data_IF_800272073236
#
_entry.id   IF_800272073236
#
_cell.length_a   1.000
_cell.length_b   1.000
_cell.length_c   1.000
_cell.angle_alpha   90.00
_cell.angle_beta   90.00
_cell.angle_gamma   90.00
#
_symmetry.space_group_name_H-M   'P 1'
#
loop_
_entity.id
_entity.type
_entity.pdbx_description
1 polymer ?
#
# COMPACT_ATOMS: atom_id res chain seq x y z
N UNK A 1 9.69 6.07 11.17
CA UNK A 1 9.23 5.22 12.42
C UNK A 1 10.08 5.14 13.40
N UNK A 2 9.02 5.20 14.64
CA UNK A 2 9.32 5.48 15.68
C UNK A 2 10.06 4.45 16.34
N UNK A 3 8.84 2.90 16.43
CA UNK A 3 9.37 1.82 17.07
C UNK A 3 10.82 1.21 16.62
N UNK A 4 11.37 2.03 15.46
CA UNK A 4 12.59 1.21 14.35
C UNK A 4 13.70 1.95 15.72
N UNK A 5 13.12 3.53 16.20
CA UNK A 5 14.69 4.19 17.22
C UNK A 5 14.86 3.53 18.70
N UNK A 6 13.49 2.92 18.62
CA UNK A 6 13.54 2.50 20.30
C UNK A 6 14.31 0.51 20.61
N UNK A 7 14.79 0.33 19.01
CA UNK A 7 15.59 -0.58 18.74
C UNK A 7 16.69 -0.67 19.67
N UNK A 8 17.09 -1.58 20.23
CA UNK A 8 18.36 -1.51 20.98
C UNK A 8 19.94 -1.27 19.96
N UNK A 9 20.70 -0.50 20.71
CA UNK A 9 22.00 -0.53 19.57
C UNK A 9 22.48 -2.16 19.70
N UNK A 10 23.06 -2.59 18.22
CA UNK A 10 23.03 -4.04 18.13
C UNK A 10 21.86 -4.90 17.53
N UNK A 11 20.82 -4.45 17.92
CA UNK A 11 19.80 -4.75 17.25
C UNK A 11 19.43 -4.70 15.59
N UNK A 12 18.52 -5.74 14.82
CA UNK A 12 18.27 -5.20 13.48
C UNK A 12 16.66 -4.79 13.67
N UNK A 13 16.35 -4.78 12.65
CA UNK A 13 14.98 -3.84 12.24
C UNK A 13 14.81 -4.48 10.20
N UNK A 14 13.29 -5.09 10.68
CA UNK A 14 13.38 -5.60 9.78
C UNK A 14 12.18 -4.64 8.46
N UNK A 15 12.85 -4.59 7.28
CA UNK A 15 12.87 -3.75 6.49
C UNK A 15 12.67 -4.28 5.22
N UNK A 16 11.11 -4.57 5.10
CA UNK A 16 10.30 -5.55 3.85
C UNK A 16 11.05 -6.66 4.22
N UNK A 17 11.90 -7.47 2.70
CA UNK A 17 12.47 -8.77 2.45
C UNK A 17 13.84 -8.83 3.89
N UNK A 18 14.54 -7.14 3.85
CA UNK A 18 15.68 -7.22 4.39
C UNK A 18 15.63 -7.42 6.20
N UNK A 19 16.82 -7.45 6.90
CA UNK A 19 17.19 -7.11 8.47
C UNK A 19 18.36 -6.19 8.07
N UNK A 20 17.81 -5.19 8.82
CA UNK A 20 18.85 -3.86 8.52
C UNK A 20 19.50 -3.75 10.01
N UNK A 21 20.55 -3.51 10.37
CA UNK A 21 21.24 -3.49 11.50
C UNK A 21 20.62 -1.58 12.02
N UNK A 22 20.60 -1.78 13.44
CA UNK A 22 20.42 -0.25 14.21
C UNK A 22 20.78 0.83 13.82
N UNK A 23 22.14 0.71 13.35
CA UNK A 23 23.12 1.63 12.64
C UNK A 23 22.67 2.39 11.67
N UNK A 24 22.28 1.68 10.69
CA UNK A 24 21.92 1.66 9.34
C UNK A 24 20.50 2.89 9.23
N UNK A 25 19.82 3.31 10.23
CA UNK A 25 19.27 4.36 10.79
C UNK A 25 19.44 5.47 11.66
N UNK A 26 18.90 6.46 11.35
CA UNK A 26 19.21 7.64 12.48
C UNK A 26 19.16 7.64 14.01
N UNK A 27 20.11 8.32 15.01
CA UNK A 27 19.35 8.15 16.45
C UNK A 27 18.79 9.19 16.72
N UNK A 28 18.05 9.33 18.01
CA UNK A 28 17.12 10.13 18.48
C UNK A 28 18.19 11.90 19.05
N UNK A 29 19.83 11.74 18.92
CA UNK A 29 20.59 12.35 18.80
C UNK A 29 20.92 13.51 17.49
N UNK A 30 20.77 12.21 16.63
CA UNK A 30 20.98 13.07 15.05
C UNK A 30 19.87 13.66 14.57
N UNK A 31 18.75 13.16 15.08
CA UNK A 31 17.36 14.07 14.83
C UNK A 31 16.94 15.07 15.76
N UNK A 32 17.43 15.31 17.06
CA UNK A 32 17.76 16.47 17.38
C UNK A 32 18.82 17.32 17.11
N UNK A 33 19.59 16.86 16.26
CA UNK A 33 20.28 18.18 16.38
C UNK A 33 19.94 18.63 14.56
N UNK A 34 19.78 17.58 13.95
CA UNK A 34 18.49 18.29 12.44
C UNK A 34 17.54 19.38 12.91
N UNK A 35 16.64 18.81 14.20
CA UNK A 35 15.92 20.10 14.16
C UNK A 35 16.41 21.11 15.11
N UNK A 36 17.78 21.05 15.77
CA UNK A 36 18.23 22.85 16.41
C UNK A 36 18.82 23.40 15.39
N UNK A 37 18.94 22.96 14.14
CA UNK A 37 19.23 23.76 12.78
C UNK A 37 18.55 24.51 12.65
N UNK A 38 17.24 24.21 12.61
CA UNK A 38 16.20 25.29 12.14
C UNK A 38 15.77 24.94 10.46
N UNK A 39 16.62 24.00 9.89
CA UNK A 39 16.55 23.76 8.31
C UNK A 39 15.50 22.36 8.37
N UNK A 40 15.52 21.65 9.81
CA UNK A 40 14.51 20.29 9.28
C UNK A 40 13.26 20.56 10.76
N UNK A 41 12.18 19.63 10.04
CA UNK A 41 11.06 19.87 10.62
C UNK A 41 10.84 18.19 10.47
N UNK A 42 10.99 17.81 12.10
CA UNK A 42 10.55 16.04 12.24
C UNK A 42 8.88 15.73 12.40
N UNK A 43 8.65 14.93 10.97
CA UNK A 43 7.05 14.41 10.90
C UNK A 43 7.20 12.91 11.41
N UNK A 44 6.17 12.72 12.04
CA UNK A 44 5.66 11.01 11.52
C UNK A 44 5.65 10.06 10.59
N UNK A 45 6.40 9.20 10.72
CA UNK A 45 6.19 8.00 9.71
C UNK A 45 5.33 6.81 10.37
N UNK A 46 4.45 7.11 11.49
CA UNK A 46 4.27 6.08 12.43
C UNK A 46 4.50 5.70 13.46
N UNK A 47 4.43 4.70 14.20
CA UNK A 47 5.19 4.04 15.41
C UNK A 47 5.58 2.99 15.10
N UNK A 48 4.73 2.05 14.41
CA UNK A 48 4.73 0.33 13.83
C UNK A 48 4.00 -0.35 12.75
N UNK A 49 3.49 1.15 12.11
CA UNK A 49 2.83 0.73 10.90
C UNK A 49 2.85 0.88 9.57
N UNK A 50 4.61 0.66 9.77
CA UNK A 50 5.12 0.62 8.33
C UNK A 50 5.76 -0.90 7.92
N UNK A 51 4.53 -1.48 7.82
CA UNK A 51 4.38 -3.26 7.57
C UNK A 51 3.48 -3.97 6.85
N UNK A 52 3.42 -4.64 6.89
CA UNK A 52 2.05 -5.80 6.89
C UNK A 52 1.45 -6.26 7.68
N UNK A 53 0.52 -6.68 7.34
CA UNK A 53 -0.86 -7.29 8.27
C UNK A 53 -1.20 -8.87 7.03
N UNK A 54 -1.84 -9.41 7.89
CA UNK A 54 -2.82 -10.63 7.29
C UNK A 54 -4.39 -9.89 6.99
N UNK A 55 -4.47 -9.99 5.84
CA UNK A 55 -5.89 -9.48 5.75
C UNK A 55 -7.03 -10.49 5.47
N UNK A 56 -6.71 -11.54 5.74
CA UNK A 56 -7.59 -12.90 5.40
C UNK A 56 -6.95 -14.28 5.61
N UNK A 57 -8.16 -15.31 6.26
CA UNK A 57 -7.26 -16.97 5.90
C UNK A 57 -6.55 -17.17 5.27
N UNK A 58 -6.48 -16.78 4.04
CA UNK A 58 -5.46 -17.19 2.99
C UNK A 58 -4.14 -16.64 2.77
N UNK A 59 -3.78 -15.98 4.24
CA UNK A 59 -2.56 -15.00 4.14
C UNK A 59 -2.42 -13.76 3.31
N UNK A 60 -3.36 -13.14 2.76
CA UNK A 60 -3.11 -12.11 1.89
C UNK A 60 -2.82 -10.86 3.04
N UNK A 61 -1.79 -10.37 2.31
CA UNK A 61 -1.20 -9.09 3.12
C UNK A 61 -1.48 -7.94 2.68
N UNK A 62 -1.82 -6.40 3.34
CA UNK A 62 -1.96 -5.24 3.26
C UNK A 62 -1.20 -4.55 3.88
N UNK A 63 -1.37 -3.06 4.22
CA UNK A 63 -0.45 -1.79 4.46
C UNK A 63 -1.17 -1.89 6.25
N UNK A 64 0.00 -2.08 7.14
CA UNK A 64 -0.86 -2.02 8.78
C UNK A 64 -2.02 -0.32 8.74
N UNK A 65 -1.52 0.31 8.07
CA UNK A 65 -2.70 1.42 8.19
C UNK A 65 -3.88 1.44 8.01
N UNK A 66 -4.09 0.49 7.12
CA UNK A 66 -5.52 0.10 6.43
C UNK A 66 -6.56 -0.99 7.43
N UNK A 67 -7.88 -1.05 7.10
CA UNK A 67 -8.29 -2.02 8.10
C UNK A 67 -8.55 -3.43 7.68
N UNK A 68 -8.87 -4.32 8.42
CA UNK A 68 -9.69 -5.68 8.17
C UNK A 68 -8.12 -6.96 8.77
N UNK A 69 -7.52 -6.22 9.01
CA UNK A 69 -6.36 -7.57 10.09
C UNK A 69 -7.07 -8.61 10.68
N UNK A 70 -6.63 -9.98 9.43
CA UNK A 70 -7.58 -10.78 10.41
C UNK A 70 -6.01 -11.72 11.35
N UNK A 71 -6.70 -12.19 12.43
CA UNK A 71 -5.75 -13.00 13.51
C UNK A 71 -6.93 -13.40 14.36
N UNK A 72 -6.34 -15.04 14.60
CA UNK A 72 -6.76 -15.74 15.97
C UNK A 72 -8.10 -15.96 14.89
N UNK A 73 -7.95 -16.13 13.30
CA UNK A 73 -9.65 -16.62 13.31
C UNK A 73 -11.02 -15.43 12.48
N UNK A 74 -10.15 -14.73 13.22
CA UNK A 74 -11.59 -13.65 13.15
C UNK A 74 -10.78 -12.28 12.43
N UNK A 75 -11.89 -11.28 11.86
CA UNK A 75 -11.55 -9.79 11.12
C UNK A 75 -11.50 -9.36 12.34
N UNK A 76 -10.50 -8.04 12.41
CA UNK A 76 -10.36 -6.76 13.58
C UNK A 76 -11.82 -6.33 13.74
N UNK A 77 -12.74 -5.40 14.28
CA UNK A 77 -14.03 -5.55 14.31
C UNK A 77 -13.11 -2.99 14.26
N UNK A 78 -14.50 -2.47 13.78
CA UNK A 78 -14.21 -1.37 13.34
C UNK A 78 -13.59 -0.42 14.80
N UNK A 79 -13.89 -1.08 16.31
CA UNK A 79 -13.20 -0.22 17.27
C UNK A 79 -12.07 -0.54 17.47
N UNK A 80 -11.82 -2.26 17.35
CA UNK A 80 -10.60 -2.76 17.16
C UNK A 80 -9.34 -2.05 16.27
N UNK A 81 -9.37 -1.77 15.21
CA UNK A 81 -9.14 -1.24 14.17
C UNK A 81 -8.80 0.65 14.35
N UNK A 82 -9.66 1.15 14.97
CA UNK A 82 -10.18 2.83 15.10
C UNK A 82 -9.27 2.56 16.75
N UNK A 83 -8.98 1.58 17.11
CA UNK A 83 -8.11 1.57 18.59
C UNK A 83 -6.19 1.68 18.80
N UNK A 84 -6.31 0.51 17.12
CA UNK A 84 -4.67 0.18 16.84
C UNK A 84 -4.36 1.15 15.95
N UNK A 85 -4.98 2.47 15.42
CA UNK A 85 -4.33 3.43 15.02
C UNK A 85 -4.03 4.64 15.42
N UNK A 86 -5.19 4.86 16.45
CA UNK A 86 -5.00 5.54 17.44
C UNK A 86 -4.05 5.78 18.56
N UNK A 87 -4.11 4.51 18.75
CA UNK A 87 -2.57 4.20 19.57
C UNK A 87 -0.87 4.24 19.33
N UNK A 88 -0.87 3.85 17.94
CA UNK A 88 0.26 4.21 17.59
C UNK A 88 0.49 5.32 16.60
N UNK A 89 -0.17 6.45 16.11
CA UNK A 89 0.03 7.71 16.27
C UNK A 89 0.09 8.33 17.14
N UNK A 90 -0.70 8.22 18.60
CA UNK A 90 -0.14 8.79 19.68
C UNK A 90 1.16 8.62 20.29
N UNK A 91 1.73 7.04 20.04
CA UNK A 91 2.68 6.48 20.60
C UNK A 91 4.17 7.32 19.66
N UNK A 92 4.24 7.15 18.39
CA UNK A 92 4.84 7.93 17.91
C UNK A 92 4.95 9.15 18.05
N UNK A 93 3.68 10.83 18.28
CA UNK A 93 4.08 11.43 18.01
C UNK A 93 4.55 11.59 19.74
N UNK A 94 4.19 11.16 20.79
CA UNK A 94 4.61 11.36 22.13
C UNK A 94 6.07 10.76 22.27
N UNK A 95 6.52 9.96 21.41
CA UNK A 95 7.74 9.66 21.23
C UNK A 95 8.59 10.76 20.73
N UNK A 96 8.03 11.06 19.96
CA UNK A 96 9.01 12.20 19.16
C UNK A 96 8.55 13.56 20.44
N UNK A 97 7.48 13.92 20.51
CA UNK A 97 7.67 14.79 21.72
C UNK A 97 8.98 14.77 22.82
N UNK A 98 8.88 13.78 22.88
CA UNK A 98 9.77 13.77 24.45
C UNK A 98 11.02 13.59 24.14
N UNK A 99 11.63 13.08 22.70
CA UNK A 99 13.11 13.11 22.37
C UNK A 99 13.42 14.60 21.95
N UNK A 100 12.36 15.18 21.28
CA UNK A 100 12.60 16.10 20.57
C UNK A 100 12.11 17.76 21.36
N UNK A 101 11.23 17.58 22.37
CA UNK A 101 10.72 18.62 22.73
C UNK A 101 9.60 19.15 21.96
N UNK A 102 9.42 18.79 20.46
CA UNK A 102 8.22 18.97 19.97
C UNK A 102 7.36 18.19 19.56
N UNK A 103 5.79 18.26 19.75
CA UNK A 103 5.14 17.34 18.69
C UNK A 103 5.02 17.79 17.53
N UNK A 104 5.03 16.58 16.70
CA UNK A 104 5.17 16.67 14.83
C UNK A 104 3.60 17.03 14.88
N UNK A 105 3.33 17.67 13.69
CA UNK A 105 2.18 18.42 13.42
C UNK A 105 1.74 17.47 11.61
N UNK A 106 3.03 17.21 11.09
CA UNK A 106 3.16 16.30 10.08
C UNK A 106 3.17 14.73 9.87
N UNK A 107 2.03 14.00 9.82
CA UNK A 107 1.84 12.80 9.50
C UNK A 107 2.62 12.38 7.70
N UNK A 108 3.30 11.22 7.61
CA UNK A 108 3.64 10.78 6.66
C UNK A 108 3.43 9.23 6.50
N UNK A 109 2.09 8.81 5.16
CA UNK A 109 1.81 7.82 5.54
C UNK A 109 2.19 6.80 5.09
N UNK A 110 2.81 5.33 5.52
CA UNK A 110 3.70 4.50 5.34
C UNK A 110 3.15 4.00 3.91
N UNK A 111 3.56 3.40 2.61
CA UNK A 111 2.97 2.94 1.30
C UNK A 111 2.52 3.97 0.49
N UNK A 112 2.16 5.33 1.37
CA UNK A 112 1.23 6.58 0.67
C UNK A 112 -0.22 5.84 0.89
N UNK A 113 -0.44 5.10 1.68
CA UNK A 113 -1.61 4.28 2.19
C UNK A 113 -2.48 4.98 3.37
N UNK A 114 -3.86 5.35 3.11
CA UNK A 114 -4.56 5.72 4.18
C UNK A 114 -5.89 5.65 3.53
N UNK A 115 -7.11 5.91 4.82
CA UNK A 115 -8.26 5.95 4.53
C UNK A 115 -8.88 7.31 5.17
N UNK A 116 -10.36 7.23 4.99
CA UNK A 116 -10.96 8.64 5.82
C UNK A 116 -11.37 8.38 7.52
N UNK A 117 -10.86 7.28 7.84
CA UNK A 117 -10.73 6.60 9.50
C UNK A 117 -9.95 7.37 9.83
N UNK A 118 -8.74 6.60 9.16
CA UNK A 118 -7.04 7.58 9.65
C UNK A 118 -7.22 8.66 9.86
N UNK A 119 -7.18 8.75 8.60
CA UNK A 119 -6.81 10.82 8.62
C UNK A 119 -7.90 11.24 9.51
N UNK A 120 -9.10 10.83 10.04
CA UNK A 120 -9.74 11.45 11.16
C UNK A 120 -9.53 11.37 12.73
N UNK A 121 -8.47 10.14 12.43
CA UNK A 121 -7.82 9.91 13.74
C UNK A 121 -6.83 10.45 13.54
N UNK A 122 -5.84 10.67 12.88
CA UNK A 122 -4.80 11.51 12.77
C UNK A 122 -4.95 13.47 13.12
N UNK A 123 -6.26 13.82 13.39
CA UNK A 123 -6.59 15.07 12.90
C UNK A 123 -6.87 15.09 14.80
N UNK A 124 -7.38 13.92 14.92
CA UNK A 124 -8.23 13.79 16.41
C UNK A 124 -6.72 13.85 17.16
N UNK A 125 -5.72 13.33 16.88
CA UNK A 125 -4.22 12.96 17.63
C UNK A 125 -3.15 14.16 17.43
N UNK A 126 -4.12 15.20 16.70
CA UNK A 126 -2.90 16.64 16.59
C UNK A 126 -2.01 16.72 15.09
N UNK A 127 -2.05 15.93 14.21
CA UNK A 127 -1.56 15.70 13.20
C UNK A 127 -2.49 16.96 12.06
N UNK A 128 -2.03 18.10 11.80
CA UNK A 128 -2.78 19.46 11.05
C UNK A 128 -2.35 18.85 9.37
N UNK A 129 -1.40 18.51 9.07
CA UNK A 129 -0.84 18.01 7.56
C UNK A 129 -0.64 16.67 7.29
N UNK A 130 -0.74 15.66 6.62
CA UNK A 130 -0.53 14.67 6.28
C UNK A 130 0.68 14.56 4.63
N UNK A 131 1.03 13.86 4.64
CA UNK A 131 2.19 13.53 3.08
C UNK A 131 1.57 12.25 2.57
N UNK A 132 1.67 12.44 1.16
CA UNK A 132 0.55 11.12 0.83
C UNK A 132 2.06 10.88 -0.53
N UNK A 133 2.01 9.57 -1.31
CA UNK A 133 2.41 9.58 -2.54
C UNK A 133 1.24 10.10 -3.97
N UNK A 134 0.55 10.57 -3.68
CA UNK A 134 -0.28 11.18 -4.69
C UNK A 134 0.05 12.43 -5.05
N UNK A 135 0.85 12.00 -6.54
CA UNK A 135 1.58 13.39 -7.28
C UNK A 135 0.89 14.04 -8.26
N UNK A 136 -0.33 13.57 -8.14
CA UNK A 136 -1.20 14.10 -9.62
C UNK A 136 -2.14 15.44 -9.24
N UNK A 137 -1.89 15.97 -8.13
CA UNK A 137 -2.56 17.38 -8.13
C UNK A 137 -1.71 18.01 -7.53
N UNK A 138 -1.48 19.53 -7.86
CA UNK A 138 -0.53 20.61 -7.44
C UNK A 138 -1.15 20.44 -6.04
N UNK A 139 0.19 21.03 -5.07
CA UNK A 139 -0.18 21.29 -3.49
C UNK A 139 -0.57 22.52 -4.07
N UNK A 140 -1.06 23.80 -2.84
CA UNK A 140 -1.56 24.69 -2.64
C UNK A 140 -1.14 24.93 -1.00
N UNK A 141 -1.36 26.37 -0.68
CA UNK A 141 -1.09 25.91 0.91
C UNK A 141 -2.14 25.77 1.50
N UNK A 142 -3.52 25.63 0.66
CA UNK A 142 -4.70 25.00 1.76
C UNK A 142 -4.67 23.75 1.73
N UNK A 143 -3.60 22.98 1.16
CA UNK A 143 -3.31 21.23 0.90
C UNK A 143 -3.03 21.28 2.19
N UNK A 144 -4.31 19.49 2.86
CA UNK A 144 -3.65 19.35 3.54
C UNK A 144 -3.34 17.85 3.86
N UNK A 145 -3.84 17.07 2.41
CA UNK A 145 -3.46 15.57 1.83
C UNK A 145 -2.21 15.90 1.21
N UNK A 146 -1.00 16.46 1.73
CA UNK A 146 0.07 16.83 0.41
C UNK A 146 1.09 15.96 -0.59
N UNK A 147 0.60 15.74 -1.83
CA UNK A 147 1.42 14.84 -2.52
C UNK A 147 2.73 15.06 -2.82
N UNK A 148 3.59 14.44 -2.55
CA UNK A 148 4.71 14.36 -2.32
C UNK A 148 5.83 13.15 -3.74
N UNK A 149 6.86 13.13 -4.12
CA UNK A 149 7.28 12.58 -5.06
C UNK A 149 8.23 11.73 -4.60
N UNK A 150 8.69 10.56 -4.65
CA UNK A 150 9.30 9.91 -4.01
C UNK A 150 10.95 10.17 -4.69
N UNK A 151 11.89 10.21 -4.32
CA UNK A 151 13.43 10.57 -4.91
C UNK A 151 14.00 9.58 -4.54
N UNK A 152 14.50 8.26 -5.60
CA UNK A 152 15.42 7.40 -4.98
C UNK A 152 16.58 7.43 -5.97
N UNK A 153 17.06 6.27 -6.29
CA UNK A 153 18.65 6.04 -6.96
C UNK A 153 18.34 6.00 -8.40
N UNK A 154 17.54 6.00 -8.82
CA UNK A 154 17.01 5.58 -10.25
C UNK A 154 16.89 7.48 -10.48
N UNK A 155 16.30 8.22 -10.03
CA UNK A 155 15.67 9.73 -10.35
C UNK A 155 17.05 10.15 -10.48
N UNK A 156 16.85 10.94 -11.46
CA UNK A 156 17.92 12.11 -12.04
C UNK A 156 17.76 12.65 -12.04
N UNK A 157 18.88 14.10 -12.51
CA UNK A 157 18.51 15.26 -12.35
C UNK A 157 17.23 15.41 -13.40
N UNK A 158 17.41 14.91 -14.91
CA UNK A 158 16.18 15.37 -15.75
C UNK A 158 14.92 15.33 -15.44
N UNK A 159 14.58 13.90 -14.51
CA UNK A 159 13.04 13.63 -13.87
C UNK A 159 13.20 14.70 -12.54
N UNK A 160 14.13 15.33 -11.68
CA UNK A 160 14.08 16.16 -10.89
C UNK A 160 13.81 17.54 -11.55
N UNK A 161 14.32 17.95 -12.42
CA UNK A 161 14.02 19.15 -13.28
C UNK A 161 12.70 18.96 -13.75
N UNK A 162 12.11 17.99 -14.67
CA UNK A 162 10.79 17.74 -15.35
C UNK A 162 9.70 17.79 -14.18
N UNK A 163 9.79 16.88 -13.10
CA UNK A 163 8.92 17.53 -11.86
C UNK A 163 8.54 18.71 -10.93
N UNK A 164 10.04 18.95 -11.04
CA UNK A 164 9.33 20.54 -10.09
C UNK A 164 9.09 21.52 -11.93
N UNK A 165 9.53 21.67 -12.92
CA UNK A 165 8.66 22.01 -13.81
C UNK A 165 7.33 21.66 -14.38
N UNK A 166 6.84 21.04 -13.68
CA UNK A 166 5.62 20.71 -13.79
C UNK A 166 5.17 19.58 -15.20
N UNK A 167 6.24 19.24 -15.37
CA UNK A 167 6.11 18.61 -17.41
C UNK A 167 5.48 17.54 -16.72
N UNK A 168 5.95 16.71 -15.74
CA UNK A 168 5.50 15.11 -15.27
C UNK A 168 4.34 15.14 -15.02
N UNK A 169 3.57 16.46 -14.95
CA UNK A 169 1.80 16.18 -14.89
C UNK A 169 1.08 16.22 -16.02
N UNK A 170 1.71 16.71 -17.37
CA UNK A 170 1.33 16.23 -18.27
C UNK A 170 1.03 14.53 -18.64
N UNK A 171 -0.25 13.84 -18.69
CA UNK A 171 -0.44 12.78 -18.79
C UNK A 171 0.41 12.07 -20.06
N UNK A 172 1.58 11.73 -19.60
CA UNK A 172 2.31 10.57 -20.27
C UNK A 172 1.92 9.95 -21.00
N UNK A 173 2.39 9.49 -21.89
CA UNK A 173 1.76 7.95 -22.73
C UNK A 173 1.82 6.88 -21.81
N UNK A 174 -0.16 6.65 -21.66
CA UNK A 174 -0.58 6.07 -20.80
C UNK A 174 -0.29 4.21 -21.11
N UNK A 175 0.31 3.29 -20.67
CA UNK A 175 0.57 1.77 -21.24
C UNK A 175 -0.26 1.37 -20.37
N UNK A 176 -1.28 0.69 -20.89
CA UNK A 176 -2.29 -0.42 -20.43
C UNK A 176 -1.73 -1.89 -20.63
N UNK A 177 -1.93 -2.37 -19.90
CA UNK A 177 -1.51 -3.89 -19.94
C UNK A 177 -2.80 -4.60 -19.56
N UNK A 178 -3.14 -5.97 -19.19
CA UNK A 178 -4.65 -6.69 -19.28
C UNK A 178 -3.36 -8.17 -18.46
N UNK A 179 -3.60 -8.01 -17.16
CA UNK A 179 -2.53 -9.62 -16.74
C UNK A 179 -4.01 -10.24 -16.67
N UNK A 180 -4.30 -11.59 -16.80
CA UNK A 180 -4.52 -12.54 -16.72
C UNK A 180 -4.41 -13.81 -15.44
N UNK A 181 -5.22 -13.56 -14.20
CA UNK A 181 -4.18 -14.27 -13.22
C UNK A 181 -4.56 -15.97 -13.57
N UNK A 182 -5.21 -16.18 -14.51
CA UNK A 182 -5.15 -18.17 -14.96
C UNK A 182 -4.23 -18.32 -15.31
N UNK A 183 -3.05 -17.39 -15.93
CA UNK A 183 -1.44 -17.71 -16.81
C UNK A 183 -0.54 -17.53 -15.52
N UNK A 184 -1.11 -16.90 -14.48
CA UNK A 184 -0.35 -17.21 -12.64
C UNK A 184 -0.79 -18.03 -11.98
N UNK A 185 -2.36 -18.47 -11.88
CA UNK A 185 -2.67 -19.69 -11.10
C UNK A 185 -1.79 -21.11 -11.47
N UNK A 186 -1.11 -21.37 -10.53
CA UNK A 186 -0.85 -22.93 -10.92
C UNK A 186 -1.67 -23.72 -9.66
N UNK A 187 -1.41 -25.32 -9.50
CA UNK A 187 -1.97 -26.18 -8.82
C UNK A 187 -0.63 -26.05 -7.20
N UNK A 188 1.04 -26.41 -8.05
CA UNK A 188 2.05 -26.62 -7.15
C UNK A 188 2.24 -24.89 -7.07
N UNK A 189 2.45 -24.77 -5.52
CA UNK A 189 2.40 -23.54 -4.85
C UNK A 189 3.66 -22.75 -5.68
N UNK A 190 4.94 -23.98 -5.59
CA UNK A 190 6.15 -23.55 -5.75
C UNK A 190 6.11 -22.56 -7.55
N UNK A 191 5.86 -23.25 -8.68
CA UNK A 191 5.12 -23.12 -10.15
C UNK A 191 4.80 -21.51 -9.85
N UNK A 192 3.62 -21.03 -8.92
CA UNK A 192 2.33 -20.34 -8.90
C UNK A 192 3.70 -18.93 -8.29
N UNK A 193 4.45 -19.32 -7.33
CA UNK A 193 5.11 -18.16 -6.87
C UNK A 193 6.03 -17.84 -7.89
N UNK A 194 6.86 -18.80 -8.58
CA UNK A 194 7.54 -18.32 -9.95
C UNK A 194 7.27 -18.00 -11.29
N UNK A 195 5.60 -18.40 -11.35
CA UNK A 195 4.54 -16.93 -12.44
C UNK A 195 4.71 -15.65 -11.83
N UNK A 196 4.13 -15.84 -10.56
CA UNK A 196 4.23 -13.96 -9.75
C UNK A 196 4.91 -13.21 -9.82
N UNK A 197 6.35 -14.69 -9.58
CA UNK A 197 7.83 -13.32 -9.62
C UNK A 197 7.91 -12.46 -10.83
N UNK A 198 7.87 -13.43 -11.78
CA UNK A 198 8.21 -12.97 -13.40
C UNK A 198 6.99 -12.04 -14.09
N UNK A 199 5.89 -12.32 -13.22
CA UNK A 199 4.90 -11.32 -13.38
C UNK A 199 5.03 -9.74 -13.07
N UNK A 200 5.85 -9.86 -11.86
CA UNK A 200 6.01 -8.47 -11.36
C UNK A 200 6.93 -7.95 -12.28
N UNK A 201 8.23 -8.91 -12.53
CA UNK A 201 9.12 -8.15 -13.22
C UNK A 201 8.82 -7.65 -14.29
N UNK A 202 8.25 -8.76 -14.85
CA UNK A 202 7.60 -8.04 -16.35
C UNK A 202 6.76 -6.70 -16.55
N UNK A 203 6.67 -6.67 -16.04
CA UNK A 203 5.31 -5.46 -15.11
C UNK A 203 6.32 -4.34 -15.38
N UNK A 204 7.19 -4.32 -14.68
CA UNK A 204 8.24 -2.89 -13.84
C UNK A 204 9.12 -3.01 -15.05
N UNK A 205 9.84 -4.14 -15.87
CA UNK A 205 11.01 -3.76 -17.34
C UNK A 205 10.14 -3.39 -18.32
N UNK A 206 8.96 -3.89 -18.24
CA UNK A 206 7.86 -3.48 -19.64
C UNK A 206 7.60 -1.58 -19.70
N UNK A 207 7.90 -1.08 -18.22
CA UNK A 207 7.26 0.50 -18.26
C UNK A 207 5.61 0.36 -17.97
N UNK A 208 4.98 -0.17 -18.03
CA UNK A 208 3.56 -0.31 -18.01
C UNK A 208 3.49 1.02 -16.81
N UNK A 209 1.74 1.67 -16.83
CA UNK A 209 1.42 2.88 -16.22
C UNK A 209 0.40 2.12 -15.63
N UNK A 210 -0.42 1.29 -15.96
CA UNK A 210 -1.72 0.76 -15.76
C UNK A 210 -1.86 -0.62 -15.73
N UNK A 211 -2.75 -1.46 -14.83
CA UNK A 211 -2.45 -3.14 -15.28
C UNK A 211 -4.03 -2.96 -14.98
N UNK A 212 -4.86 -3.34 -16.34
CA UNK A 212 -5.96 -4.14 -15.64
C UNK A 212 -5.83 -5.57 -15.39
N UNK A 213 -5.99 -5.78 -14.33
CA UNK A 213 -5.67 -7.28 -13.56
C UNK A 213 -7.03 -7.99 -12.84
N UNK A 214 -7.20 -9.47 -14.10
CA UNK A 214 -8.66 -9.82 -14.06
C UNK A 214 -8.69 -10.72 -12.50
N UNK A 215 -9.63 -10.69 -12.07
CA UNK A 215 -10.15 -10.55 -10.80
C UNK A 215 -10.57 -12.08 -10.95
N UNK A 216 -11.21 -12.25 -11.77
CA UNK A 216 -12.46 -13.98 -12.07
C UNK A 216 -11.52 -14.39 -12.63
N UNK A 217 -11.87 -15.88 -12.56
CA UNK A 217 -11.35 -16.87 -13.53
C UNK A 217 -12.78 -17.46 -14.70
N UNK A 218 -12.20 -17.77 -15.68
CA UNK A 218 -12.59 -18.54 -17.24
C UNK A 218 -11.92 -19.07 -17.50
N UNK A 219 -12.00 -20.57 -17.04
CA UNK A 219 -11.08 -22.03 -17.39
C UNK A 219 -11.68 -22.66 -18.63
N UNK A 220 -12.36 -22.38 -19.32
CA UNK A 220 -12.97 -23.30 -20.09
C UNK A 220 -13.13 -21.77 -21.56
N UNK A 221 -13.08 -20.55 -21.11
CA UNK A 221 -12.83 -19.23 -22.35
C UNK A 221 -14.14 -18.86 -23.05
N UNK A 222 -15.16 -19.24 -22.09
CA UNK A 222 -16.18 -18.85 -22.32
C UNK A 222 -17.15 -17.59 -22.13
N UNK A 223 -16.04 -16.96 -21.47
CA UNK A 223 -16.30 -15.37 -20.85
C UNK A 223 -17.31 -15.35 -19.39
N UNK A 224 -18.16 -16.18 -19.27
CA UNK A 224 -18.33 -16.26 -18.01
C UNK A 224 -17.40 -16.69 -16.97
N UNK A 225 -17.60 -15.30 -15.70
CA UNK A 225 -16.81 -16.18 -14.54
C UNK A 225 -17.34 -17.35 -13.74
N UNK A 226 -17.05 -17.98 -13.70
CA UNK A 226 -17.55 -19.51 -12.83
C UNK A 226 -16.65 -19.33 -11.55
N UNK A 227 -15.81 -18.68 -11.14
CA UNK A 227 -15.28 -18.29 -10.17
C UNK A 227 -13.90 -17.10 -9.44
N UNK A 228 -13.71 -16.63 -8.78
CA UNK A 228 -12.61 -15.61 -8.37
C UNK A 228 -11.42 -15.37 -8.08
N UNK A 229 -10.81 -14.79 -7.80
CA UNK A 229 -9.19 -14.64 -7.40
C UNK A 229 -9.89 -13.82 -5.92
N UNK A 230 -10.29 -13.38 -5.35
CA UNK A 230 -10.45 -12.98 -4.15
C UNK A 230 -11.80 -13.43 -3.24
N UNK A 231 -11.06 -13.46 -1.81
CA UNK A 231 -12.43 -14.10 -0.73
C UNK A 231 -13.53 -13.54 -1.08
N UNK A 232 -14.93 -13.78 -0.95
CA UNK A 232 -16.03 -13.46 -1.34
C UNK A 232 -17.20 -14.44 -0.99
N UNK A 233 -18.43 -13.89 -0.88
CA UNK A 233 -19.52 -14.86 -0.17
C UNK A 233 -20.61 -15.29 -1.13
N UNK A 234 -20.39 -14.94 -2.62
CA UNK A 234 -21.91 -15.19 -3.08
C UNK A 234 -21.33 -16.14 -4.44
N UNK A 235 -19.90 -16.17 -4.88
CA UNK A 235 -19.10 -17.05 -5.61
C UNK A 235 -17.85 -17.78 -5.53
N UNK A 236 -17.67 -19.06 -6.09
CA UNK A 236 -16.43 -19.69 -5.23
C UNK A 236 -15.14 -19.33 -5.66
N UNK A 237 -14.76 -19.43 -4.74
CA UNK A 237 -13.09 -18.75 -4.71
C UNK A 237 -12.02 -20.03 -5.86
N UNK A 238 -10.95 -20.00 -6.49
CA UNK A 238 -10.26 -20.48 -7.11
C UNK A 238 -8.91 -20.67 -6.05
N UNK A 239 -8.68 -19.16 -5.98
CA UNK A 239 -7.39 -18.71 -5.35
C UNK A 239 -7.28 -17.45 -4.99
N UNK A 240 -6.59 -17.11 -3.79
CA UNK A 240 -6.64 -15.43 -3.30
C UNK A 240 -5.62 -15.36 -3.49
N UNK A 241 -5.37 -14.95 -5.09
CA UNK A 241 -4.72 -14.10 -5.29
C UNK A 241 -4.20 -12.61 -5.89
N UNK A 242 -5.68 -11.91 -5.98
CA UNK A 242 -6.02 -10.48 -6.78
C UNK A 242 -5.33 -9.65 -5.83
N UNK A 243 -5.68 -9.59 -4.53
CA UNK A 243 -5.20 -8.87 -3.63
C UNK A 243 -3.80 -8.75 -3.01
N UNK A 244 -2.87 -9.39 -3.20
CA UNK A 244 -1.38 -9.84 -3.23
C UNK A 244 -1.17 -9.72 -4.42
N UNK A 245 -1.39 -9.85 -5.68
CA UNK A 245 -0.96 -9.56 -7.21
C UNK A 245 -1.15 -8.08 -7.22
N UNK A 246 -2.18 -7.26 -7.22
CA UNK A 246 -2.54 -6.04 -6.90
C UNK A 246 -1.59 -5.23 -6.19
N UNK A 247 -1.35 -5.60 -4.76
CA UNK A 247 -0.22 -4.96 -4.13
C UNK A 247 1.03 -4.95 -4.15
N UNK A 248 1.54 -6.27 -4.79
CA UNK A 248 3.01 -5.81 -5.73
C UNK A 248 3.16 -5.44 -6.67
N UNK A 249 2.26 -5.49 -7.74
CA UNK A 249 1.96 -4.41 -8.60
C UNK A 249 2.45 -3.06 -8.28
N UNK A 250 1.43 -2.65 -7.43
CA UNK A 250 1.48 -1.20 -6.78
C UNK A 250 2.78 -0.70 -6.72
N UNK A 251 3.64 -1.90 -5.69
CA UNK A 251 4.65 -1.32 -4.41
C UNK A 251 5.84 -1.29 -5.17
N UNK A 252 6.21 -2.64 -6.17
CA UNK A 252 7.54 -2.85 -6.72
C UNK A 252 7.06 -2.68 -8.56
N UNK A 253 6.38 -2.54 -8.78
CA UNK A 253 6.38 -2.44 -10.35
C UNK A 253 6.12 -0.56 -10.57
N UNK A 254 5.27 0.30 -9.71
CA UNK A 254 4.92 1.25 -9.81
C UNK A 254 3.46 1.52 -10.25
N UNK A 255 3.09 0.50 -10.61
CA UNK A 255 1.63 0.38 -11.33
C UNK A 255 0.01 1.29 -10.67
N UNK A 256 -0.42 1.65 -11.80
CA UNK A 256 -1.69 1.74 -11.19
C UNK A 256 -2.58 0.41 -11.48
N UNK A 257 -3.19 -0.21 -10.74
CA UNK A 257 -4.05 -1.44 -10.94
C UNK A 257 -5.40 -1.09 -10.80
N UNK A 258 -6.45 -1.68 -11.34
CA UNK A 258 -7.79 -1.56 -11.38
C UNK A 258 -8.04 -3.00 -11.39
N UNK A 259 -8.95 -3.56 -11.12
CA UNK A 259 -9.93 -4.72 -11.11
C UNK A 259 -10.45 -5.03 -12.55
N UNK A 260 -10.25 -6.21 -13.44
CA UNK A 260 -11.31 -6.42 -14.48
C UNK A 260 -12.22 -7.72 -14.40
N UNK A 261 -13.36 -7.18 -14.27
CA UNK A 261 -14.45 -8.40 -13.43
C UNK A 261 -15.26 -8.05 -14.93
N UNK A 262 -16.64 -9.12 -15.59
CA UNK A 262 -17.24 -8.89 -16.42
C UNK A 262 -18.42 -8.22 -15.34
N UNK A 263 -19.47 -7.43 -16.00
CA UNK A 263 -20.35 -7.11 -15.11
C UNK A 263 -21.63 -7.58 -15.16
N UNK A 264 -21.88 -8.65 -16.16
CA UNK A 264 -23.53 -9.45 -16.00
C UNK A 264 -22.89 -11.08 -16.14
N UNK A 265 -21.45 -11.74 -16.57
CA UNK A 265 -21.34 -12.87 -17.08
C UNK A 265 -20.77 -14.01 -16.03
N UNK A 266 -21.74 -14.12 -14.79
CA UNK A 266 -21.08 -14.63 -13.65
C UNK A 266 -21.87 -16.02 -13.50
N UNK A 267 -21.27 -17.10 -13.15
CA UNK A 267 -22.34 -18.66 -13.28
C UNK A 267 -22.64 -18.40 -11.39
N UNK A 268 -23.37 -18.09 -10.75
CA UNK A 268 -23.77 -17.87 -9.48
C UNK A 268 -24.48 -19.20 -8.93
N UNK A 269 -24.48 -20.37 -9.97
CA UNK A 269 -25.19 -21.45 -9.21
C UNK A 269 -26.73 -21.58 -9.01
N UNK A 270 -27.12 -22.35 -8.79
CA UNK A 270 -28.72 -22.26 -8.27
C UNK A 270 -29.58 -21.16 -7.37
N UNK A 271 -30.61 -20.74 -7.50
CA UNK A 271 -30.98 -19.86 -6.52
C UNK A 271 -30.89 -18.65 -7.01
N UNK A 272 -29.91 -18.02 -7.73
CA UNK A 272 -29.98 -16.73 -8.18
C UNK A 272 -31.23 -16.88 -9.97
N UNK A 273 -31.35 -15.34 -9.80
CA UNK A 273 -32.27 -14.59 -10.85
C UNK A 273 -31.24 -14.23 -11.96
N UNK A 274 -31.04 -14.52 -13.22
CA UNK A 274 -30.86 -14.11 -14.32
C UNK A 274 -31.56 -13.74 -15.22
N UNK A 275 -30.66 -12.74 -15.75
CA UNK A 275 -31.19 -11.27 -17.20
C UNK A 275 -31.75 -12.17 -17.97
N UNK A 276 -33.41 -12.70 -18.15
CA UNK A 276 -33.50 -13.30 -19.08
C UNK A 276 -33.05 -12.51 -20.61
N UNK A 277 -32.63 -13.45 -21.67
CA UNK A 277 -32.09 -13.25 -23.02
C UNK A 277 -33.35 -12.87 -23.89
N UNK A 278 -33.89 -11.96 -24.33
CA UNK A 278 -34.58 -12.05 -25.45
C UNK A 278 -33.99 -12.02 -26.59
#
# INVERSE_FOLDING_TARGET
VTGWLDTPSGGSIAYGNRQLPRSAFVSWAQIREMQQSGLVEIASHTDDLHRSLIGNPFGSQFAAVMPGNYRNGRYETEAEYRNRIRTDFRRSADSIARNTGKRPRVLVWPYGQFNETAVAIAREEGFETDLTLNDRKANTAQTRNVGRELIDQESNLGFIKDYLEARLFDHGMERVVHVDLDYVYDTDARQMERNFDKLVERIANYGATTVYLQAYADDDGNGVAEAVYFPNRHIKMKADLFSRTAWQLITRAGVKVYAWMPMMAFDLGEGHEYVAHN
#
